data_IF_997810949528
#
_entry.id   IF_997810949528
#
_cell.length_a   1.000
_cell.length_b   1.000
_cell.length_c   1.000
_cell.angle_alpha   90.00
_cell.angle_beta   90.00
_cell.angle_gamma   90.00
#
_symmetry.space_group_name_H-M   'P 1'
#
loop_
_entity.id
_entity.type
_entity.pdbx_description
1 polymer ?
#
# COMPACT_ATOMS: atom_id res chain seq x y z
N UNK A 1 26.90 -35.09 -14.32
CA UNK A 1 27.52 -35.20 -12.61
C UNK A 1 27.99 -33.97 -12.85
N UNK A 2 27.61 -32.98 -11.52
CA UNK A 2 28.66 -32.17 -10.85
C UNK A 2 29.30 -31.06 -11.90
N UNK A 3 28.27 -29.82 -11.83
CA UNK A 3 28.52 -28.17 -12.16
C UNK A 3 27.95 -27.48 -12.20
N UNK A 4 26.56 -27.39 -11.98
CA UNK A 4 25.66 -26.15 -12.18
C UNK A 4 25.06 -26.11 -10.31
N UNK A 5 26.13 -25.94 -9.69
CA UNK A 5 25.95 -25.58 -8.26
C UNK A 5 25.86 -23.97 -8.36
N UNK A 6 24.19 -23.86 -7.57
CA UNK A 6 24.35 -22.88 -6.55
C UNK A 6 24.82 -21.71 -6.89
N UNK A 7 24.02 -20.71 -7.88
CA UNK A 7 23.95 -19.03 -7.39
C UNK A 7 22.89 -18.64 -7.79
N UNK A 8 21.95 -18.66 -7.11
CA UNK A 8 21.21 -17.56 -6.29
C UNK A 8 22.17 -16.98 -4.93
N UNK A 9 22.18 -15.67 -5.54
CA UNK A 9 22.73 -15.13 -4.37
C UNK A 9 21.61 -14.51 -3.58
N UNK A 10 21.13 -15.63 -2.43
CA UNK A 10 20.61 -15.23 -1.35
C UNK A 10 21.37 -14.51 -0.87
N UNK A 11 20.38 -12.94 -1.04
CA UNK A 11 20.70 -11.59 -0.42
C UNK A 11 20.46 -11.71 1.05
N UNK A 12 21.34 -12.42 1.69
CA UNK A 12 21.63 -12.22 3.21
C UNK A 12 21.98 -10.86 3.58
N UNK A 13 20.61 -10.73 3.76
CA UNK A 13 20.21 -9.18 4.84
C UNK A 13 20.51 -9.84 6.51
N UNK A 14 22.08 -10.04 6.68
CA UNK A 14 22.31 -10.33 7.86
C UNK A 14 21.64 -8.84 8.59
N UNK A 15 20.70 -9.14 9.73
CA UNK A 15 19.70 -7.86 10.26
C UNK A 15 18.76 -7.69 9.44
N UNK A 16 17.48 -8.24 9.36
CA UNK A 16 15.96 -8.16 9.53
C UNK A 16 15.36 -8.98 10.78
N UNK A 17 15.41 -8.02 11.35
CA UNK A 17 14.29 -8.34 12.92
C UNK A 17 13.75 -9.71 12.56
N UNK A 18 13.83 -10.48 13.40
CA UNK A 18 13.56 -12.52 13.18
C UNK A 18 12.28 -12.25 12.63
N UNK A 19 11.28 -12.14 13.02
CA UNK A 19 10.07 -11.76 12.60
C UNK A 19 9.84 -11.64 11.44
N UNK A 20 10.19 -10.57 10.44
CA UNK A 20 10.31 -10.68 9.24
C UNK A 20 10.91 -11.59 8.24
N UNK A 21 12.19 -12.27 8.62
CA UNK A 21 12.49 -13.02 7.81
C UNK A 21 11.53 -14.90 8.27
N UNK A 22 10.67 -14.86 9.80
CA UNK A 22 10.17 -16.24 9.70
C UNK A 22 8.99 -15.59 8.71
N UNK A 23 8.29 -14.43 8.71
CA UNK A 23 7.80 -13.89 7.65
C UNK A 23 7.60 -14.70 5.65
N UNK A 24 8.96 -13.65 5.39
CA UNK A 24 9.54 -14.21 4.41
C UNK A 24 9.60 -15.68 3.70
N UNK A 25 10.28 -16.56 4.78
CA UNK A 25 10.39 -17.84 4.82
C UNK A 25 9.14 -18.57 4.11
N UNK A 26 7.91 -18.18 5.17
CA UNK A 26 6.06 -18.43 4.36
C UNK A 26 5.32 -17.87 3.18
N UNK A 27 5.79 -16.74 3.20
CA UNK A 27 5.25 -15.89 2.41
C UNK A 27 6.17 -15.00 1.52
N UNK A 28 7.07 -14.93 0.54
CA UNK A 28 7.65 -14.16 0.36
C UNK A 28 7.57 -12.75 -0.38
N UNK A 29 6.92 -12.02 0.93
CA UNK A 29 6.15 -11.00 0.70
C UNK A 29 7.07 -9.34 -0.02
N UNK A 30 8.31 -9.87 0.88
CA UNK A 30 9.61 -8.85 0.21
C UNK A 30 10.04 -9.20 -1.25
N UNK A 31 10.29 -10.04 -1.69
CA UNK A 31 10.33 -10.44 -2.91
C UNK A 31 9.33 -10.02 -4.07
N UNK A 32 8.08 -10.05 -3.57
CA UNK A 32 6.42 -9.70 -4.31
C UNK A 32 6.48 -8.41 -4.09
N UNK A 33 6.97 -7.34 -3.24
CA UNK A 33 7.14 -6.13 -3.27
C UNK A 33 8.05 -6.08 -3.97
N UNK A 34 9.77 -6.45 -4.21
CA UNK A 34 10.98 -5.94 -4.91
C UNK A 34 10.19 -5.93 -6.33
N UNK A 35 9.95 -6.76 -6.99
CA UNK A 35 9.53 -7.29 -8.18
C UNK A 35 7.99 -6.30 -8.70
N UNK A 36 7.04 -6.37 -7.72
CA UNK A 36 5.70 -5.77 -8.39
C UNK A 36 5.99 -3.82 -8.20
N UNK A 37 6.56 -3.91 -7.25
CA UNK A 37 6.73 -1.80 -6.47
C UNK A 37 7.89 -1.29 -6.70
N UNK A 38 8.73 -1.88 -7.27
CA UNK A 38 9.78 -1.22 -6.56
C UNK A 38 11.03 -1.74 -7.77
N UNK A 39 11.18 -2.49 -8.36
CA UNK A 39 12.06 -3.24 -10.01
C UNK A 39 11.54 -2.89 -10.89
N UNK A 40 10.13 -2.13 -11.27
CA UNK A 40 9.43 -2.38 -12.24
C UNK A 40 9.87 -1.07 -13.63
N UNK A 41 10.06 -1.09 -14.67
CA UNK A 41 10.86 -0.27 -15.64
C UNK A 41 10.16 0.74 -15.38
N UNK A 42 10.21 1.83 -15.23
CA UNK A 42 9.26 3.08 -15.34
C UNK A 42 10.22 3.96 -16.50
N UNK A 43 8.97 4.01 -17.76
CA UNK A 43 9.45 4.66 -19.38
C UNK A 43 9.36 6.14 -19.00
N UNK A 44 11.02 6.39 -19.41
CA UNK A 44 11.67 7.67 -19.28
C UNK A 44 11.22 9.20 -19.60
N UNK A 45 9.85 9.28 -20.36
CA UNK A 45 8.75 10.31 -21.01
C UNK A 45 7.54 10.39 -20.18
N UNK A 46 8.03 10.54 -19.15
CA UNK A 46 6.48 10.73 -18.18
C UNK A 46 5.94 12.05 -18.44
N UNK A 47 4.46 11.80 -19.20
CA UNK A 47 4.01 13.26 -18.89
C UNK A 47 3.20 13.34 -17.33
N UNK A 48 2.57 14.57 -17.02
CA UNK A 48 2.42 14.87 -16.37
C UNK A 48 0.37 14.07 -15.79
N UNK A 49 0.01 13.35 -16.88
CA UNK A 49 -1.10 12.84 -16.86
C UNK A 49 -1.02 11.78 -16.40
N UNK A 50 0.34 11.07 -16.14
CA UNK A 50 0.41 10.13 -15.31
C UNK A 50 0.73 10.22 -13.82
N UNK A 51 0.39 11.40 -13.05
CA UNK A 51 0.45 11.63 -11.92
C UNK A 51 -1.06 11.77 -11.58
N UNK A 52 -2.03 11.95 -12.06
CA UNK A 52 -3.40 11.77 -11.58
C UNK A 52 -3.39 10.48 -11.46
N UNK A 53 -3.34 9.63 -12.10
CA UNK A 53 -3.08 7.71 -11.31
C UNK A 53 -2.90 7.49 -10.19
N UNK A 54 -1.53 8.18 -9.82
CA UNK A 54 -1.35 7.79 -8.21
C UNK A 54 -2.30 8.99 -7.27
N UNK A 55 -2.44 10.48 -7.65
CA UNK A 55 -3.43 11.39 -6.86
C UNK A 55 -4.61 10.56 -6.80
N UNK A 56 -5.32 10.17 -7.54
CA UNK A 56 -6.26 9.43 -7.29
C UNK A 56 -6.26 8.49 -6.19
N UNK A 57 -5.13 7.96 -6.22
CA UNK A 57 -4.89 6.38 -5.43
C UNK A 57 -5.08 7.33 -4.03
N UNK A 58 -4.05 8.14 -3.84
CA UNK A 58 -3.82 9.40 -2.29
C UNK A 58 -5.33 9.89 -2.32
N UNK A 59 -6.17 10.50 -2.81
CA UNK A 59 -7.86 11.20 -2.69
C UNK A 59 -8.11 9.90 -2.45
N UNK A 60 -8.32 8.66 -2.81
CA UNK A 60 -9.00 7.92 -2.00
C UNK A 60 -8.82 7.20 -0.89
N UNK A 61 -7.42 6.86 -0.75
CA UNK A 61 -7.19 6.69 0.89
C UNK A 61 -7.25 8.10 1.83
N UNK A 62 -7.13 8.94 1.49
CA UNK A 62 -8.32 9.98 2.15
C UNK A 62 -9.59 10.10 2.57
N UNK A 63 -10.35 9.92 1.48
CA UNK A 63 -11.50 9.62 1.61
C UNK A 63 -12.20 8.51 2.15
N UNK A 64 -11.40 7.28 2.47
CA UNK A 64 -11.61 6.68 3.26
C UNK A 64 -11.50 6.91 4.50
N UNK A 65 -10.57 7.58 5.09
CA UNK A 65 -10.27 7.74 6.61
C UNK A 65 -11.21 8.61 6.84
N UNK A 66 -11.25 9.81 6.16
CA UNK A 66 -12.18 11.01 6.29
C UNK A 66 -13.61 10.35 6.60
N UNK A 67 -14.14 9.65 5.88
CA UNK A 67 -15.35 8.99 5.48
C UNK A 67 -15.37 8.03 6.78
N UNK A 68 -14.64 7.17 6.84
CA UNK A 68 -15.04 6.21 8.42
C UNK A 68 -15.06 7.20 9.42
N UNK A 69 -14.19 8.43 9.37
CA UNK A 69 -13.94 9.34 10.69
C UNK A 69 -15.68 10.05 10.78
N UNK A 70 -16.22 10.39 9.76
CA UNK A 70 -17.84 11.21 9.48
C UNK A 70 -18.67 10.27 9.71
N UNK A 71 -18.58 8.92 9.52
CA UNK A 71 -19.48 7.91 9.47
C UNK A 71 -19.76 7.47 11.33
N UNK A 72 -18.82 7.38 12.14
CA UNK A 72 -18.61 7.70 13.63
C UNK A 72 -19.82 8.52 13.71
N UNK A 73 -19.93 9.83 13.28
CA UNK A 73 -20.48 11.16 13.75
C UNK A 73 -21.79 11.09 13.14
N UNK A 74 -21.99 10.82 12.14
CA UNK A 74 -23.29 10.85 11.06
C UNK A 74 -24.49 10.01 11.93
N UNK A 75 -25.72 10.17 11.81
CA UNK A 75 -26.68 9.77 12.17
C UNK A 75 -27.33 10.26 10.94
N UNK A 76 -27.85 8.72 10.52
CA UNK A 76 -28.60 8.07 9.05
C UNK A 76 -30.49 7.89 9.41
N UNK A 77 -30.90 9.71 9.71
CA UNK A 77 -32.13 9.29 9.84
C UNK A 77 -32.32 10.87 9.11
N UNK A 78 -33.62 11.06 8.60
CA UNK A 78 -34.29 11.99 8.02
C UNK A 78 -33.94 13.38 8.55
N UNK A 79 -34.50 13.29 10.02
CA UNK A 79 -34.64 14.17 10.91
C UNK A 79 -32.86 14.28 11.53
N UNK A 80 -32.29 13.73 11.86
CA UNK A 80 -30.92 13.46 12.39
C UNK A 80 -29.52 13.96 11.45
N UNK A 81 -29.55 13.72 10.08
CA UNK A 81 -28.80 14.03 8.87
C UNK A 81 -28.22 15.30 9.22
N UNK A 82 -29.09 16.34 9.38
CA UNK A 82 -28.84 17.75 9.29
C UNK A 82 -28.19 18.47 10.53
N UNK A 83 -28.97 17.74 11.33
CA UNK A 83 -28.12 18.07 12.59
C UNK A 83 -26.68 17.19 13.25
N UNK A 84 -26.62 15.97 12.82
CA UNK A 84 -25.47 15.72 12.65
C UNK A 84 -24.09 16.47 11.85
N UNK A 85 -24.74 16.74 10.60
CA UNK A 85 -23.24 17.49 10.02
C UNK A 85 -23.84 18.55 10.87
N UNK A 86 -24.47 19.79 11.21
CA UNK A 86 -24.20 20.88 11.86
C UNK A 86 -23.01 20.39 13.44
N UNK A 87 -23.11 19.66 13.70
CA UNK A 87 -22.48 18.95 15.14
C UNK A 87 -20.98 19.19 14.56
N UNK A 88 -20.88 18.73 13.34
CA UNK A 88 -19.71 18.48 13.11
C UNK A 88 -18.62 19.34 12.50
N UNK A 89 -19.28 20.14 11.79
CA UNK A 89 -18.52 21.68 11.41
C UNK A 89 -18.01 22.42 12.49
#
# INVERSE_FOLDING_TARGET
MSELENNSPTSDNKNKNGLMAWIDARLPVTKTIEKHMTKYYAPKNFNVWYVFGILATVVLANQFLTGIWLTMHYVPSSEGAFASVEYIM
#
